data_IF_161317996290
#
_entry.id   IF_161317996290
#
_cell.length_a   1.000
_cell.length_b   1.000
_cell.length_c   1.000
_cell.angle_alpha   90.00
_cell.angle_beta   90.00
_cell.angle_gamma   90.00
#
_symmetry.space_group_name_H-M   'P 1'
#
loop_
_entity.id
_entity.type
_entity.pdbx_description
1 polymer ?
#
# COMPACT_ATOMS: atom_id res chain seq x y z
N UNK A 1 -4.19 4.58 0.56
CA UNK A 1 -2.73 4.49 0.55
C UNK A 1 -3.18 2.49 0.31
N UNK A 2 -3.09 1.87 -0.78
CA UNK A 2 -4.07 0.33 -0.95
C UNK A 2 -2.83 0.08 -1.76
N UNK A 3 -2.67 -1.29 -1.18
CA UNK A 3 -1.93 -2.39 -2.26
C UNK A 3 -2.73 -3.11 -3.24
N UNK A 4 -3.80 -2.31 -3.63
CA UNK A 4 -4.46 -2.48 -4.74
C UNK A 4 -4.29 -3.19 -6.26
N UNK A 5 -2.66 -2.05 -6.38
CA UNK A 5 -2.28 -1.43 -7.82
C UNK A 5 -1.55 -3.17 -7.86
N UNK A 6 -1.06 -3.79 -6.89
CA UNK A 6 -0.12 -4.78 -7.32
C UNK A 6 -0.63 -5.44 -7.96
N UNK A 7 0.26 -6.49 -8.86
CA UNK A 7 -0.14 -7.65 -9.27
C UNK A 7 -0.53 -8.85 -8.01
N UNK A 8 -1.36 -9.54 -7.95
CA UNK A 8 -1.42 -10.67 -7.07
C UNK A 8 -0.63 -12.05 -7.52
N UNK A 9 0.29 -12.61 -6.73
CA UNK A 9 1.40 -13.56 -7.12
C UNK A 9 0.00 -15.30 -7.75
N UNK A 10 0.56 -15.32 -8.84
CA UNK A 10 -0.15 -16.20 -9.37
C UNK A 10 -0.39 -17.87 -8.13
N UNK A 11 -1.57 -17.91 -8.32
CA UNK A 11 -1.64 -19.23 -7.17
C UNK A 11 -0.73 -20.28 -7.26
N UNK A 12 0.73 -20.18 -6.78
CA UNK A 12 1.65 -21.50 -6.44
C UNK A 12 0.84 -22.82 -6.50
N UNK A 13 0.66 -23.77 -7.48
CA UNK A 13 0.09 -24.88 -7.29
C UNK A 13 0.14 -25.37 -6.29
N UNK A 14 -0.30 -25.47 -4.92
CA UNK A 14 -0.21 -26.03 -3.89
C UNK A 14 0.09 -27.65 -4.00
N UNK A 15 0.17 -28.05 -3.12
CA UNK A 15 0.39 -29.85 -3.29
C UNK A 15 -0.91 -30.10 -3.49
N UNK A 16 -2.55 -29.60 -2.99
CA UNK A 16 -3.55 -29.96 -3.75
C UNK A 16 -3.90 -29.35 -4.96
N UNK A 17 -4.04 -28.77 -5.83
CA UNK A 17 -3.45 -28.56 -7.27
C UNK A 17 -2.66 -29.69 -7.61
N UNK A 18 -1.56 -29.62 -7.42
CA UNK A 18 -0.89 -31.20 -8.27
C UNK A 18 -1.44 -32.35 -7.78
N UNK A 19 -2.31 -32.77 -6.77
CA UNK A 19 -2.94 -33.92 -6.31
C UNK A 19 -4.09 -34.20 -7.31
N UNK A 20 -4.72 -32.71 -7.58
CA UNK A 20 -5.98 -33.14 -8.69
C UNK A 20 -5.22 -32.95 -9.55
N UNK A 21 -4.26 -32.24 -10.42
CA UNK A 21 -3.46 -32.67 -11.94
C UNK A 21 -3.14 -33.21 -12.06
N UNK A 22 -2.06 -34.36 -11.05
CA UNK A 22 -1.21 -35.01 -12.00
C UNK A 22 -1.79 -36.62 -10.98
N UNK A 23 -2.32 -36.27 -10.07
CA UNK A 23 -2.85 -37.66 -9.63
C UNK A 23 -4.37 -38.12 -9.40
N UNK A 24 -4.82 -37.33 -10.20
CA UNK A 24 -6.54 -37.49 -10.43
C UNK A 24 -6.84 -39.12 -10.54
N UNK A 25 -7.39 -39.43 -9.58
CA UNK A 25 -8.26 -40.98 -10.34
C UNK A 25 -6.84 -41.87 -9.89
N UNK A 26 -6.27 -42.22 -9.07
CA UNK A 26 -5.04 -42.98 -8.57
C UNK A 26 -5.80 -43.11 -7.21
N UNK A 27 -6.43 -44.69 -7.03
CA UNK A 27 -6.73 -44.84 -5.81
C UNK A 27 -5.76 -45.05 -5.15
N UNK A 28 -5.79 -44.27 -3.75
CA UNK A 28 -4.49 -44.14 -2.03
C UNK A 28 -4.47 -45.59 -2.40
N UNK A 29 -3.02 -46.04 -2.27
CA UNK A 29 -2.52 -47.40 -2.03
C UNK A 29 -3.07 -47.84 -0.82
N UNK A 30 -3.60 -49.10 -0.58
CA UNK A 30 -4.18 -49.46 0.76
C UNK A 30 -3.34 -48.75 2.04
N UNK A 31 -3.82 -48.56 2.88
CA UNK A 31 -3.26 -47.76 4.03
C UNK A 31 -2.85 -49.49 4.86
N UNK A 32 -1.29 -49.07 4.53
CA UNK A 32 -0.41 -50.08 5.78
C UNK A 32 -0.89 -49.48 6.95
N UNK A 33 -1.23 -50.34 8.06
CA UNK A 33 -1.79 -50.32 8.63
C UNK A 33 -1.59 -49.06 10.00
N UNK A 34 -2.98 -48.55 10.98
CA UNK A 34 -3.13 -48.04 11.98
C UNK A 34 -3.18 -46.36 12.30
N UNK A 35 -3.20 -45.87 11.15
CA UNK A 35 -3.54 -44.62 11.03
C UNK A 35 -4.95 -43.85 10.62
N UNK A 36 -5.99 -43.72 12.30
CA UNK A 36 -6.99 -43.03 11.91
C UNK A 36 -7.18 -41.73 10.97
N UNK A 37 -7.65 -41.93 9.78
CA UNK A 37 -7.81 -40.65 8.96
C UNK A 37 -9.08 -39.51 10.50
N UNK A 38 -7.88 -38.76 10.80
CA UNK A 38 -8.50 -37.87 11.63
C UNK A 38 -9.09 -36.63 10.50
N UNK A 39 -10.82 -36.61 11.09
CA UNK A 39 -11.38 -35.57 10.58
C UNK A 39 -10.80 -34.40 11.12
N UNK A 40 -10.86 -33.30 10.44
CA UNK A 40 -10.04 -31.90 10.99
C UNK A 40 -11.05 -31.38 12.10
N UNK A 41 -9.55 -31.44 13.30
CA UNK A 41 -11.01 -31.14 14.58
C UNK A 41 -11.73 -29.96 14.21
N UNK A 42 -13.08 -29.50 14.91
CA UNK A 42 -13.56 -28.43 15.14
C UNK A 42 -12.33 -26.98 15.33
N UNK A 43 -11.74 -27.12 15.96
CA UNK A 43 -10.15 -26.29 16.53
C UNK A 43 -9.40 -26.05 15.57
N UNK A 44 -8.97 -27.08 14.55
CA UNK A 44 -8.28 -26.60 13.27
C UNK A 44 -9.56 -26.10 12.26
N UNK A 45 -10.52 -26.34 12.20
CA UNK A 45 -11.13 -25.72 11.09
C UNK A 45 -11.61 -24.24 11.79
N UNK A 46 -11.42 -23.74 12.87
CA UNK A 46 -11.29 -22.38 13.05
C UNK A 46 -10.30 -21.74 12.92
N UNK A 47 -9.15 -22.36 12.84
CA UNK A 47 -7.79 -22.08 12.78
C UNK A 47 -7.56 -21.70 11.26
N UNK A 48 -7.85 -22.49 10.32
CA UNK A 48 -8.22 -22.52 9.25
C UNK A 48 -8.95 -21.41 8.56
N UNK A 49 -9.92 -21.22 9.05
CA UNK A 49 -10.67 -19.88 9.44
C UNK A 49 -10.01 -18.53 8.98
N UNK A 50 -9.64 -18.29 10.63
CA UNK A 50 -8.82 -17.25 10.87
C UNK A 50 -7.88 -17.02 10.26
N UNK A 51 -6.59 -17.88 9.66
CA UNK A 51 -5.86 -18.03 8.42
C UNK A 51 -6.71 -17.24 7.16
N UNK A 52 -7.61 -18.06 6.61
CA UNK A 52 -8.06 -17.47 5.05
C UNK A 52 -8.29 -16.01 5.40
N UNK A 53 -9.41 -15.78 6.52
CA UNK A 53 -9.52 -14.36 6.51
C UNK A 53 -8.45 -13.63 6.96
N UNK A 54 -7.17 -13.74 7.49
CA UNK A 54 -6.02 -13.21 7.05
C UNK A 54 -5.30 -13.40 5.54
N UNK A 55 -5.63 -13.62 5.44
CA UNK A 55 -4.90 -13.82 4.31
C UNK A 55 -5.61 -13.43 2.81
N UNK A 56 -6.99 -13.53 3.28
CA UNK A 56 -7.64 -12.18 2.41
C UNK A 56 -7.97 -10.80 2.32
N UNK A 57 -7.37 -10.57 3.92
CA UNK A 57 -6.83 -9.48 4.15
C UNK A 57 -5.51 -8.86 3.64
N UNK A 58 -4.44 -9.77 3.57
CA UNK A 58 -3.30 -9.57 3.06
C UNK A 58 -2.58 -10.92 1.77
N UNK A 59 -3.62 -10.64 1.01
CA UNK A 59 -3.27 -11.11 -0.42
C UNK A 59 -1.81 -11.55 -0.07
N UNK A 60 -1.56 -12.31 -0.83
CA UNK A 60 0.29 -12.39 -1.28
C UNK A 60 0.79 -11.19 -2.20
N UNK A 61 0.70 -10.12 -2.07
CA UNK A 61 1.22 -8.98 -3.10
C UNK A 61 2.47 -9.65 -3.91
N UNK A 62 2.65 -9.76 -5.24
CA UNK A 62 3.78 -9.29 -5.62
C UNK A 62 4.38 -7.90 -5.58
N UNK A 63 4.83 -7.46 -4.48
CA UNK A 63 5.73 -6.21 -4.40
C UNK A 63 6.65 -5.59 -5.68
N UNK A 64 6.18 -4.30 -6.54
CA UNK A 64 6.23 -3.93 -7.48
C UNK A 64 7.43 -3.17 -7.95
N UNK A 65 8.44 -2.40 -8.52
CA UNK A 65 8.75 -1.37 -9.02
C UNK A 65 8.16 -0.20 -8.48
N UNK A 66 6.91 0.13 -9.48
CA UNK A 66 5.80 1.13 -8.85
C UNK A 66 5.49 0.93 -7.11
N UNK A 67 5.22 -0.02 -6.50
CA UNK A 67 5.26 0.31 -5.32
C UNK A 67 6.38 0.67 -4.08
N UNK A 68 6.93 0.04 -4.55
CA UNK A 68 8.59 0.42 -3.83
C UNK A 68 9.18 2.04 -4.00
N UNK A 69 8.60 2.47 -5.26
CA UNK A 69 8.75 4.15 -5.46
C UNK A 69 8.37 4.92 -4.51
N UNK A 70 7.09 4.14 -4.53
CA UNK A 70 5.54 4.93 -3.92
C UNK A 70 6.25 5.41 -2.63
N UNK A 71 6.38 3.66 -1.35
CA UNK A 71 6.65 3.70 -0.47
C UNK A 71 7.91 4.68 -0.12
N UNK A 72 9.34 4.26 -0.84
CA UNK A 72 10.21 5.06 -0.85
C UNK A 72 10.12 6.50 -0.93
N UNK A 73 9.14 7.29 -1.52
CA UNK A 73 8.64 8.75 -1.64
C UNK A 73 7.72 9.11 -0.49
N UNK A 74 7.35 8.04 -0.12
CA UNK A 74 6.71 8.58 0.85
C UNK A 74 7.32 8.40 2.16
N UNK A 75 8.21 7.62 2.71
CA UNK A 75 9.38 7.91 3.57
C UNK A 75 10.14 8.60 3.62
N UNK A 76 10.70 9.53 2.44
CA UNK A 76 11.32 10.59 1.50
C UNK A 76 10.93 11.80 2.55
N UNK A 77 9.50 11.95 2.21
CA UNK A 77 8.44 13.08 2.76
C UNK A 77 8.12 13.01 4.47
N UNK A 78 8.51 11.89 5.07
CA UNK A 78 8.16 11.49 6.36
C UNK A 78 9.29 12.34 7.24
N UNK A 79 10.61 11.67 6.80
CA UNK A 79 11.70 12.35 6.94
C UNK A 79 12.52 13.30 6.72
N UNK A 80 11.83 13.92 5.70
CA UNK A 80 12.02 15.60 5.15
C UNK A 80 13.36 15.42 4.47
N UNK A 81 13.83 14.60 3.59
CA UNK A 81 15.06 14.15 3.07
C UNK A 81 14.97 15.20 1.66
N UNK A 82 16.35 15.10 1.18
CA UNK A 82 15.99 15.66 -0.07
C UNK A 82 15.98 14.84 -1.22
N UNK A 83 15.24 15.31 -1.93
CA UNK A 83 14.63 14.56 -3.29
C UNK A 83 16.04 13.54 -3.77
N UNK A 84 16.93 14.13 -4.10
CA UNK A 84 18.59 13.38 -4.86
C UNK A 84 18.92 12.22 -3.53
N UNK A 85 17.75 11.78 -2.67
CA UNK A 85 18.25 10.80 -1.63
C UNK A 85 18.59 9.78 -2.68
N UNK A 86 17.76 9.18 -3.05
CA UNK A 86 17.63 8.13 -4.15
C UNK A 86 19.30 7.70 -5.23
N UNK A 87 19.86 9.11 -5.40
CA UNK A 87 20.79 8.82 -6.34
C UNK A 87 22.03 8.79 -5.08
N UNK A 88 22.37 8.62 -4.16
CA UNK A 88 23.08 8.74 -3.42
C UNK A 88 23.99 7.06 -3.18
N UNK A 89 25.64 7.76 -3.73
CA UNK A 89 26.26 6.28 -3.32
C UNK A 89 26.16 5.34 -2.50
N UNK A 90 26.08 6.20 -1.55
CA UNK A 90 25.94 5.66 0.19
C UNK A 90 24.98 4.76 0.13
N UNK A 91 24.01 5.38 -0.43
CA UNK A 91 22.64 4.16 -0.18
C UNK A 91 22.44 3.34 -1.26
N UNK A 92 22.94 3.42 -2.36
CA UNK A 92 23.53 2.46 -3.76
C UNK A 92 24.28 0.93 -2.76
N UNK A 93 25.19 1.33 -2.23
CA UNK A 93 26.30 0.25 -1.85
C UNK A 93 25.22 -1.02 -0.50
N UNK A 94 24.30 0.23 0.08
CA UNK A 94 23.70 -0.48 1.26
C UNK A 94 22.46 -1.30 0.62
N UNK A 95 22.08 -0.92 -0.49
CA UNK A 95 20.86 -1.62 -1.43
C UNK A 95 21.53 -2.56 -1.92
N UNK A 96 22.76 -2.35 -2.79
CA UNK A 96 23.57 -3.72 -3.17
C UNK A 96 23.65 -4.83 -2.30
N UNK A 97 24.16 -4.35 -0.99
CA UNK A 97 24.51 -5.34 0.23
C UNK A 97 23.59 -6.16 0.27
N UNK A 98 21.93 -5.44 0.57
CA UNK A 98 21.12 -6.40 0.96
C UNK A 98 20.55 -7.09 0.04
N UNK A 99 21.17 -7.37 -1.42
CA UNK A 99 20.54 -7.89 -2.95
C UNK A 99 19.09 -7.32 -2.87
N UNK A 100 18.53 -5.81 -2.67
CA UNK A 100 17.29 -4.99 -3.36
C UNK A 100 17.54 -5.42 -4.64
N UNK A 101 16.34 -6.29 -5.19
CA UNK A 101 15.87 -6.49 -6.61
C UNK A 101 15.65 -4.73 -7.32
N UNK A 102 14.48 -4.08 -6.23
CA UNK A 102 14.47 -2.58 -6.68
C UNK A 102 15.12 -1.33 -7.08
N UNK A 103 15.28 -0.78 -8.33
CA UNK A 103 15.88 0.43 -8.37
C UNK A 103 15.70 1.23 -7.31
N UNK A 104 16.77 1.81 -7.41
CA UNK A 104 16.65 3.48 -6.36
C UNK A 104 16.35 4.40 -7.19
N UNK A 105 15.40 5.69 -6.68
CA UNK A 105 15.07 6.56 -7.80
C UNK A 105 16.27 7.38 -8.18
N UNK A 106 15.71 8.08 -9.39
CA UNK A 106 16.43 9.67 -9.41
C UNK A 106 15.30 10.42 -8.71
N UNK A 107 16.17 11.63 -8.36
CA UNK A 107 15.65 13.02 -8.67
C UNK A 107 14.18 13.18 -9.24
N UNK A 108 14.53 12.77 -10.45
CA UNK A 108 13.43 13.25 -11.71
C UNK A 108 12.31 12.34 -11.36
N UNK A 109 12.40 11.14 -11.18
CA UNK A 109 11.65 9.70 -10.80
C UNK A 109 10.62 9.88 -9.24
N UNK A 110 11.52 10.50 -8.42
CA UNK A 110 10.63 11.40 -7.20
C UNK A 110 9.83 12.25 -7.66
N UNK A 111 10.04 13.42 -8.04
CA UNK A 111 9.31 14.22 -8.80
C UNK A 111 7.49 13.68 -9.19
N UNK A 112 8.03 12.76 -9.97
CA UNK A 112 7.06 12.32 -10.61
C UNK A 112 6.06 11.41 -10.13
N UNK A 113 6.92 10.48 -9.71
CA UNK A 113 6.25 9.94 -8.29
C UNK A 113 5.22 10.59 -7.33
N UNK A 114 5.59 11.57 -7.54
CA UNK A 114 4.86 12.78 -6.49
C UNK A 114 4.02 13.37 -6.92
N UNK A 115 4.38 13.59 -7.83
CA UNK A 115 3.21 14.44 -9.25
C UNK A 115 2.23 13.62 -8.93
N UNK A 116 2.27 11.84 -9.39
CA UNK A 116 1.16 11.32 -9.32
C UNK A 116 0.10 10.91 -8.43
N UNK A 117 0.88 10.88 -7.01
CA UNK A 117 0.36 10.75 -5.53
C UNK A 117 -0.34 11.90 -5.84
N UNK A 118 -0.04 12.89 -6.00
CA UNK A 118 -0.45 14.63 -5.26
C UNK A 118 -1.63 14.53 -6.18
N UNK A 119 -1.87 14.16 -7.40
CA UNK A 119 -2.82 14.18 -8.46
C UNK A 119 -4.13 13.13 -8.09
N UNK A 120 -3.85 12.13 -7.34
CA UNK A 120 -4.03 10.99 -7.57
C UNK A 120 -5.08 11.52 -5.76
N UNK A 121 -4.32 11.94 -4.72
CA UNK A 121 -5.13 12.72 -3.53
C UNK A 121 -6.01 14.15 -3.87
N UNK A 122 -5.63 14.65 -4.67
CA UNK A 122 -6.48 15.82 -5.06
C UNK A 122 -7.64 15.65 -5.90
N UNK A 123 -7.33 14.48 -6.38
CA UNK A 123 -8.54 14.05 -7.01
C UNK A 123 -9.89 13.44 -5.71
N UNK A 124 -9.44 12.53 -5.23
CA UNK A 124 -9.70 12.13 -3.96
C UNK A 124 -10.50 13.50 -3.31
N UNK A 125 -9.75 14.57 -3.04
CA UNK A 125 -10.07 15.38 -2.32
C UNK A 125 -11.00 16.40 -3.02
N UNK A 126 -11.24 16.58 -4.43
CA UNK A 126 -11.98 17.11 -5.54
C UNK A 126 -13.48 16.66 -5.51
N UNK A 127 -13.56 14.82 -5.44
CA UNK A 127 -14.63 14.34 -5.41
C UNK A 127 -15.30 14.40 -3.89
N UNK A 128 -14.92 14.24 -2.36
CA UNK A 128 -14.86 14.41 -1.18
C UNK A 128 -15.94 15.93 -1.44
N UNK A 129 -14.95 16.89 -1.81
CA UNK A 129 -15.76 18.17 -1.75
C UNK A 129 -17.10 18.23 -2.10
N UNK A 130 -17.12 18.08 -3.75
CA UNK A 130 -18.28 17.24 -4.45
C UNK A 130 -19.19 17.12 -3.79
N UNK A 131 -19.20 16.29 -2.91
CA UNK A 131 -20.36 14.77 -2.33
C UNK A 131 -20.93 15.98 -1.08
N UNK A 132 -20.00 17.01 -0.91
CA UNK A 132 -20.28 17.67 0.77
C UNK A 132 -21.64 18.16 0.51
N UNK A 133 -22.66 18.00 1.05
CA UNK A 133 -23.71 18.79 1.23
C UNK A 133 -24.27 19.63 1.62
N UNK A 134 -23.00 19.88 2.93
CA UNK A 134 -23.21 20.95 4.15
C UNK A 134 -22.44 21.98 3.58
N UNK A 135 -22.62 23.56 4.23
CA UNK A 135 -21.35 24.26 3.79
C UNK A 135 -20.32 24.50 3.89
N UNK A 136 -19.52 24.77 3.36
CA UNK A 136 -17.86 24.73 3.34
C UNK A 136 -16.96 25.88 3.83
N UNK A 137 -16.29 25.48 4.84
CA UNK A 137 -16.33 27.57 5.52
C UNK A 137 -14.51 27.33 4.90
N UNK A 138 -14.03 28.21 4.01
CA UNK A 138 -12.84 28.50 3.53
C UNK A 138 -11.86 29.17 4.53
N UNK A 139 -11.01 28.94 5.26
CA UNK A 139 -10.03 29.56 5.66
C UNK A 139 -8.38 30.05 4.99
N UNK A 140 -7.96 31.32 4.81
CA UNK A 140 -6.89 31.68 4.22
C UNK A 140 -6.08 32.32 5.39
N UNK A 141 -4.63 31.75 5.30
CA UNK A 141 -3.80 32.29 6.03
C UNK A 141 -2.90 32.60 4.96
N UNK A 142 -2.14 34.06 5.24
CA UNK A 142 -1.45 34.49 4.41
C UNK A 142 -0.15 35.34 5.35
N UNK A 143 0.99 34.99 4.73
CA UNK A 143 2.33 35.47 6.24
C UNK A 143 3.36 35.58 5.16
N UNK A 144 4.46 36.77 5.73
CA UNK A 144 5.82 36.71 4.87
C UNK A 144 6.88 36.22 6.21
N UNK A 145 7.70 35.43 5.93
CA UNK A 145 9.04 35.27 6.57
C UNK A 145 10.06 36.33 5.91
N UNK A 146 10.63 37.31 7.23
CA UNK A 146 11.81 38.64 7.03
C UNK A 146 12.63 37.60 6.14
N UNK A 147 13.48 36.62 6.45
CA UNK A 147 14.59 35.49 5.92
C UNK A 147 14.46 35.12 4.42
N UNK A 148 13.24 34.91 4.15
CA UNK A 148 12.63 34.70 3.08
C UNK A 148 12.18 35.67 1.38
N UNK A 149 12.27 35.60 0.21
CA UNK A 149 11.81 36.57 -0.82
C UNK A 149 10.21 36.06 -0.91
N UNK A 150 9.72 35.13 -0.56
CA UNK A 150 8.53 34.88 -0.67
C UNK A 150 7.41 34.73 0.11
N UNK A 151 6.37 35.12 -0.51
CA UNK A 151 4.23 35.46 0.38
C UNK A 151 4.04 34.01 0.34
N UNK A 152 3.63 33.04 1.45
CA UNK A 152 3.15 32.01 1.61
C UNK A 152 1.72 32.34 1.96
N UNK A 153 0.87 31.37 1.33
CA UNK A 153 -0.43 31.67 1.92
C UNK A 153 -0.92 30.30 1.46
N UNK A 154 -1.73 30.17 2.62
CA UNK A 154 -1.90 28.44 2.78
C UNK A 154 -3.77 28.52 2.98
N UNK A 155 -4.58 27.53 2.27
CA UNK A 155 -5.91 27.42 2.03
C UNK A 155 -6.54 26.71 2.61
N UNK A 156 -7.27 26.42 3.50
CA UNK A 156 -7.74 25.01 4.21
C UNK A 156 -9.72 25.42 3.64
N UNK A 157 -9.94 24.02 3.54
CA UNK A 157 -11.20 24.17 3.81
C UNK A 157 -12.02 23.04 4.55
N UNK A 158 -12.92 23.95 5.75
CA UNK A 158 -13.65 23.01 7.01
C UNK A 158 -15.22 22.95 6.65
N UNK A 159 -15.09 21.65 6.66
CA UNK A 159 -17.05 21.53 6.72
C UNK A 159 -17.18 20.36 7.79
N UNK A 160 -18.26 20.46 7.97
CA UNK A 160 -19.05 19.02 9.15
C UNK A 160 -20.29 18.46 8.15
N UNK A 161 -19.44 17.03 8.71
CA UNK A 161 -19.84 15.78 8.38
C UNK A 161 -21.64 15.43 8.51
N UNK A 162 -22.61 14.74 8.08
CA UNK A 162 -23.52 13.86 8.56
C UNK A 162 -23.40 13.69 9.68
N UNK A 163 -22.09 12.72 10.12
CA UNK A 163 -22.10 12.40 11.58
C UNK A 163 -21.56 13.29 12.27
N UNK A 164 -21.70 14.48 12.57
CA UNK A 164 -21.05 15.80 13.45
C UNK A 164 -19.37 15.99 13.48
N UNK A 165 -19.00 15.15 12.60
CA UNK A 165 -17.76 15.25 12.47
C UNK A 165 -16.94 16.06 11.72
N UNK A 166 -16.07 17.20 12.32
CA UNK A 166 -15.23 18.29 11.75
C UNK A 166 -14.15 17.77 10.72
N UNK A 167 -14.30 17.89 9.50
CA UNK A 167 -13.34 17.69 8.52
C UNK A 167 -12.41 18.67 7.64
N UNK A 168 -11.09 18.73 8.21
CA UNK A 168 -10.21 19.82 7.50
C UNK A 168 -8.92 19.09 6.44
N UNK A 169 -8.91 20.40 5.59
CA UNK A 169 -8.10 19.37 4.39
C UNK A 169 -7.73 21.24 3.93
N UNK A 170 -6.61 20.89 3.80
CA UNK A 170 -5.52 21.61 3.04
C UNK A 170 -5.68 21.68 1.76
N UNK A 171 -5.39 22.77 0.49
CA UNK A 171 -5.95 22.64 -0.73
C UNK A 171 -4.76 23.08 -1.51
#
# INVERSE_FOLDING_TARGET
>A
MGFDDEPSKPVTGNLATHLQTNHYGQPAPAPADGGKTREPSDASAKIMEKYLLAGALNPAVRKSQKGFLRIFCAWLLEEGLAFTTGESMGLKRVFQYIDCKYGLPSNTTVRNTLAEMFATMLDQIKSALRDVKSKIAVSKDTWTTRSMMFTFAGTIANWITEDWEIVEVVL
#
